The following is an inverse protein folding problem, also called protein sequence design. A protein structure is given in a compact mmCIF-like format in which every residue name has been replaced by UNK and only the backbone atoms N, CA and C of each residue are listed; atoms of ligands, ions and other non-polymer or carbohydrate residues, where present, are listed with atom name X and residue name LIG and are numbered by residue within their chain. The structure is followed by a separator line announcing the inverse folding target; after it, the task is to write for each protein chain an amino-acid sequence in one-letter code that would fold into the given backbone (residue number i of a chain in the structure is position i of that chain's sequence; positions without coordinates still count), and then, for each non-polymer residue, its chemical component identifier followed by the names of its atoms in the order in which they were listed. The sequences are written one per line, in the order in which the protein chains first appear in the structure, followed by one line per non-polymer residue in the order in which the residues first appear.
data_IF_596572340893
#
_entry.id   IF_596572340893
#
_cell.length_a   1.000
_cell.length_b   1.000
_cell.length_c   1.000
_cell.angle_alpha   90.00
_cell.angle_beta   90.00
_cell.angle_gamma   90.00
#
_symmetry.space_group_name_H-M   'P 1'
#
loop_
_entity.id
_entity.type
_entity.pdbx_description
1 polymer ?
#
# COMPACT_ATOMS: atom_id res chain seq x y z
N UNK A 1 8.76 49.62 22.40
CA UNK A 1 9.41 48.26 22.59
C UNK A 1 8.42 47.46 22.14
N UNK A 2 7.52 47.43 23.39
CA UNK A 2 6.63 46.00 23.28
C UNK A 2 5.56 45.89 21.89
N UNK A 3 5.10 47.51 21.58
CA UNK A 3 4.10 47.27 20.73
C UNK A 3 4.51 47.22 19.37
N UNK A 4 5.55 47.35 19.51
CA UNK A 4 6.77 46.92 17.73
C UNK A 4 6.82 45.76 17.68
N UNK A 5 7.53 44.77 18.70
CA UNK A 5 7.14 43.67 18.74
C UNK A 5 5.85 42.82 18.54
N UNK A 6 4.69 43.34 19.39
CA UNK A 6 3.22 42.61 18.34
C UNK A 6 3.33 42.66 17.44
N UNK A 7 3.24 44.16 16.32
CA UNK A 7 3.13 44.35 14.88
C UNK A 7 3.78 43.29 14.20
N UNK A 8 5.24 43.29 14.81
CA UNK A 8 6.27 42.46 14.18
C UNK A 8 5.57 40.93 13.72
N UNK A 9 5.10 40.33 15.08
CA UNK A 9 4.70 39.02 15.20
C UNK A 9 3.33 39.12 14.24
N UNK A 10 2.63 39.73 14.39
CA UNK A 10 1.44 39.58 13.52
C UNK A 10 1.58 39.87 12.22
N UNK A 11 2.66 40.71 11.25
CA UNK A 11 3.17 40.47 10.17
C UNK A 11 3.75 38.88 9.62
N UNK A 12 4.32 37.92 10.92
CA UNK A 12 4.74 37.30 10.04
C UNK A 12 4.01 36.54 10.40
N UNK A 13 2.87 36.37 11.19
CA UNK A 13 1.75 35.87 11.10
C UNK A 13 0.68 35.73 10.17
N UNK A 14 0.76 36.53 9.71
CA UNK A 14 0.37 36.80 8.19
C UNK A 14 0.99 35.98 6.98
N UNK A 15 2.54 37.01 7.12
CA UNK A 15 3.21 36.35 5.96
C UNK A 15 3.49 34.64 6.15
N UNK A 16 3.12 33.77 7.39
CA UNK A 16 3.02 32.66 7.75
C UNK A 16 1.94 31.92 7.00
N UNK A 17 0.86 32.44 7.46
CA UNK A 17 -0.88 32.17 6.88
C UNK A 17 -0.83 32.20 5.59
N UNK A 18 -0.46 33.29 4.59
CA UNK A 18 -0.54 33.16 3.11
C UNK A 18 0.42 32.31 2.44
N UNK A 19 1.36 32.19 3.16
CA UNK A 19 2.32 31.13 2.78
C UNK A 19 1.35 30.04 2.88
N UNK A 20 1.20 29.45 4.22
CA UNK A 20 0.33 28.14 4.16
C UNK A 20 -0.91 27.81 3.16
N UNK A 21 -1.81 28.74 3.07
CA UNK A 21 -2.62 29.03 2.63
C UNK A 21 -2.13 28.57 0.97
N UNK A 22 -0.90 29.26 0.47
CA UNK A 22 -0.62 29.09 -0.89
C UNK A 22 -0.37 27.61 -0.76
N UNK A 23 0.39 26.99 -0.11
CA UNK A 23 1.05 25.90 0.25
C UNK A 23 -0.01 25.06 0.19
N UNK A 24 -1.23 24.88 0.94
CA UNK A 24 -2.67 24.28 1.03
C UNK A 24 -3.08 24.14 -0.44
N UNK A 25 -3.60 25.48 -1.15
CA UNK A 25 -3.94 25.58 -2.36
C UNK A 25 -3.24 24.53 -3.61
N UNK A 26 -2.11 24.80 -3.51
CA UNK A 26 -1.33 23.77 -4.47
C UNK A 26 -1.55 22.44 -4.04
N UNK A 27 -1.25 22.04 -3.06
CA UNK A 27 -1.68 20.47 -2.49
C UNK A 27 -3.11 19.97 -2.58
N UNK A 28 -4.04 21.23 -2.61
CA UNK A 28 -5.07 21.08 -2.78
C UNK A 28 -5.63 20.76 -4.56
N UNK A 29 -5.10 21.39 -5.19
CA UNK A 29 -4.94 21.37 -6.66
C UNK A 29 -4.08 19.83 -7.31
N UNK A 30 -3.33 19.68 -6.43
CA UNK A 30 -2.55 18.44 -7.05
C UNK A 30 -3.16 17.28 -6.58
N UNK A 31 -4.33 17.00 -5.14
CA UNK A 31 -4.98 15.93 -4.79
C UNK A 31 -6.10 15.78 -5.29
N UNK A 32 -6.64 16.99 -5.88
CA UNK A 32 -8.43 16.94 -6.40
C UNK A 32 -7.84 16.07 -7.67
N UNK A 33 -7.13 15.85 -8.07
CA UNK A 33 -6.36 15.10 -9.37
C UNK A 33 -6.82 13.13 -9.03
N UNK A 34 -7.17 12.83 -8.19
CA UNK A 34 -7.44 11.73 -7.69
C UNK A 34 -9.13 11.22 -7.39
N UNK A 35 -8.96 10.07 -8.33
CA UNK A 35 -10.59 9.54 -8.95
C UNK A 35 -11.07 8.92 -7.71
N UNK A 36 -11.80 10.36 -6.97
CA UNK A 36 -12.87 10.09 -6.14
C UNK A 36 -14.30 9.63 -6.30
N UNK A 37 -14.66 9.90 -7.69
CA UNK A 37 -16.14 9.43 -8.31
C UNK A 37 -16.05 8.31 -8.35
N UNK A 38 -14.68 7.21 -8.49
CA UNK A 38 -14.79 5.91 -8.61
C UNK A 38 -15.16 5.58 -7.23
N UNK A 39 -14.60 6.37 -6.33
CA UNK A 39 -14.67 5.58 -5.13
C UNK A 39 -15.84 5.05 -4.49
N UNK A 40 -16.21 4.01 -3.61
CA UNK A 40 -17.20 3.43 -2.95
C UNK A 40 -16.61 4.30 -1.77
N UNK A 41 -17.17 4.58 -0.65
CA UNK A 41 -17.54 4.69 0.77
C UNK A 41 -17.11 3.43 1.80
N UNK A 42 -15.72 3.32 1.93
CA UNK A 42 -15.71 2.28 2.51
C UNK A 42 -16.31 1.74 4.12
N UNK A 43 -16.49 3.14 5.04
CA UNK A 43 -17.70 2.81 6.40
C UNK A 43 -18.86 2.23 5.83
N UNK A 44 -19.39 2.42 4.92
CA UNK A 44 -20.99 1.61 4.57
C UNK A 44 -20.64 0.50 3.66
N UNK A 45 -19.61 -0.28 3.74
CA UNK A 45 -19.15 -2.04 3.51
C UNK A 45 -19.63 -2.75 4.27
N UNK A 46 -19.08 -2.55 5.34
CA UNK A 46 -19.37 -3.17 6.62
C UNK A 46 -20.36 -2.68 7.76
N UNK A 47 -21.33 -3.39 8.11
CA UNK A 47 -22.66 -3.08 8.87
C UNK A 47 -21.66 -3.10 10.26
N UNK A 48 -21.84 -2.87 11.39
CA UNK A 48 -21.58 -3.17 12.16
C UNK A 48 -19.81 -2.70 12.63
N UNK A 49 -18.84 -1.59 11.76
CA UNK A 49 -17.49 -1.62 11.64
C UNK A 49 -17.35 -1.22 13.21
N UNK A 50 -18.38 -0.49 13.76
CA UNK A 50 -17.98 0.16 15.52
C UNK A 50 -17.50 -0.83 16.30
N UNK A 51 -17.44 -2.42 16.40
CA UNK A 51 -17.26 -3.15 16.66
C UNK A 51 -16.01 -3.64 16.45
N UNK A 52 -15.41 -3.75 15.19
CA UNK A 52 -14.32 -3.76 15.06
C UNK A 52 -13.08 -3.73 15.68
N UNK A 53 -12.25 -4.11 15.83
CA UNK A 53 -10.66 -3.53 16.59
C UNK A 53 -10.57 -2.26 15.73
N UNK A 54 -9.65 -1.43 16.50
CA UNK A 54 -9.15 -0.40 16.13
C UNK A 54 -8.78 0.78 17.35
N UNK A 55 -7.90 1.14 17.25
CA UNK A 55 -7.29 2.15 18.22
C UNK A 55 -7.44 3.99 17.29
N UNK A 56 -7.44 5.34 17.88
CA UNK A 56 -8.04 5.90 17.46
C UNK A 56 -6.45 7.25 17.25
N UNK A 57 -5.31 6.07 17.80
CA UNK A 57 -3.73 7.18 16.93
C UNK A 57 -3.38 5.61 16.35
N UNK A 58 -4.20 4.64 15.54
CA UNK A 58 -3.72 3.63 14.65
C UNK A 58 -4.79 3.95 13.63
N UNK A 59 -4.17 4.47 12.33
CA UNK A 59 -4.46 4.41 10.73
C UNK A 59 -4.47 2.68 10.31
N UNK A 60 -5.35 2.89 9.38
CA UNK A 60 -5.07 1.16 9.28
C UNK A 60 -5.84 1.49 7.50
N UNK A 61 -5.13 2.19 6.22
CA UNK A 61 -5.09 1.70 5.15
C UNK A 61 -5.06 0.66 3.93
N UNK A 62 -6.12 0.37 3.64
CA UNK A 62 -5.92 -0.90 2.72
C UNK A 62 -5.62 -0.21 1.25
N UNK A 63 -4.72 -0.82 1.15
CA UNK A 63 -3.53 -0.94 -0.45
C UNK A 63 -3.94 -1.95 -1.11
N UNK A 64 -4.30 -1.90 -2.70
CA UNK A 64 -4.64 -2.61 -3.61
C UNK A 64 -3.94 -2.56 -4.78
N UNK A 65 -3.16 -3.17 -5.12
CA UNK A 65 -2.62 -3.79 -6.51
C UNK A 65 -3.20 -4.38 -7.22
N UNK A 66 -4.11 -3.61 -8.32
CA UNK A 66 -4.50 -4.07 -9.48
C UNK A 66 -4.91 -3.87 -10.69
N UNK A 67 -4.82 -4.31 -11.81
CA UNK A 67 -4.86 -4.55 -13.18
C UNK A 67 -6.15 -4.06 -13.23
N UNK A 68 -6.24 -2.48 -13.95
CA UNK A 68 -7.29 -1.84 -14.74
C UNK A 68 -7.60 -2.70 -15.58
N UNK A 69 -9.46 -3.09 -15.56
CA UNK A 69 -10.38 -3.35 -16.64
C UNK A 69 -10.69 -2.11 -16.97
N UNK A 70 -11.65 -2.05 -18.41
CA UNK A 70 -12.02 -1.18 -18.75
C UNK A 70 -13.47 -0.31 -18.19
N UNK A 71 -13.43 -0.37 -16.92
CA UNK A 71 -13.81 0.63 -16.14
C UNK A 71 -13.70 -0.07 -14.55
N UNK A 72 -14.18 0.91 -13.48
CA UNK A 72 -13.57 0.40 -12.14
C UNK A 72 -14.42 0.31 -11.32
N UNK A 73 -15.80 -0.37 -12.04
CA UNK A 73 -16.98 -0.71 -11.74
C UNK A 73 -16.93 -2.41 -12.20
N UNK A 74 -15.90 -2.93 -13.11
CA UNK A 74 -15.63 -4.06 -13.25
C UNK A 74 -14.38 -4.80 -12.11
N UNK A 75 -14.70 -5.49 -11.61
CA UNK A 75 -13.78 -6.60 -10.81
C UNK A 75 -12.61 -6.94 -11.78
N UNK A 76 -11.26 -6.97 -11.76
CA UNK A 76 -10.13 -7.04 -12.28
C UNK A 76 -9.60 -8.27 -11.40
N UNK A 77 -8.68 -8.51 -11.11
CA UNK A 77 -7.77 -9.64 -10.73
C UNK A 77 -6.65 -8.73 -9.93
N UNK A 78 -7.00 -8.81 -8.45
CA UNK A 78 -5.63 -7.93 -7.14
C UNK A 78 -4.88 -8.96 -6.97
N UNK A 79 -3.56 -8.69 -7.83
CA UNK A 79 -2.18 -8.93 -7.59
C UNK A 79 -1.22 -9.05 -6.14
N UNK A 80 -1.67 -7.58 -5.29
CA UNK A 80 -1.29 -7.27 -4.35
C UNK A 80 -2.23 -6.35 -3.24
N UNK A 81 -2.44 -7.28 -2.47
CA UNK A 81 -3.20 -6.65 -1.09
C UNK A 81 -2.66 -6.66 0.02
N UNK A 82 -2.50 -5.03 0.45
CA UNK A 82 -1.75 -4.87 2.05
C UNK A 82 -2.27 -3.94 2.55
N UNK A 83 -2.27 -4.25 4.27
CA UNK A 83 -2.16 -3.07 5.08
C UNK A 83 -1.23 -1.80 5.20
N UNK A 84 -1.78 -0.63 5.17
CA UNK A 84 -0.44 0.13 5.34
C UNK A 84 -1.00 0.82 6.64
N UNK A 85 0.05 0.50 7.98
CA UNK A 85 -0.60 0.96 9.34
C UNK A 85 0.13 2.20 9.45
N UNK A 86 -0.11 3.82 9.98
CA UNK A 86 0.38 4.49 10.52
C UNK A 86 -0.05 4.57 11.65
N UNK A 87 0.92 3.93 12.93
CA UNK A 87 0.72 3.81 14.08
C UNK A 87 1.46 5.18 14.65
N UNK A 88 0.84 6.33 15.70
CA UNK A 88 0.99 7.27 15.46
C UNK A 88 1.43 6.99 17.12
N UNK A 89 0.97 5.91 17.76
CA UNK A 89 1.41 5.79 19.24
C UNK A 89 2.21 5.27 19.28
N UNK A 90 3.20 4.43 18.83
CA UNK A 90 4.68 4.31 18.59
C UNK A 90 5.21 4.73 18.12
N UNK A 91 4.68 5.78 17.10
CA UNK A 91 5.96 5.72 15.85
C UNK A 91 6.43 5.16 14.89
N UNK A 92 5.79 4.30 14.49
CA UNK A 92 5.79 3.34 13.36
C UNK A 92 5.08 3.64 12.43
N UNK A 93 5.83 3.08 10.70
CA UNK A 93 5.07 2.69 9.68
C UNK A 93 4.87 1.23 9.48
N UNK A 94 3.82 0.62 9.45
CA UNK A 94 4.04 -0.95 9.46
C UNK A 94 3.29 -1.44 8.18
N UNK A 95 3.64 -2.53 7.33
CA UNK A 95 2.81 -2.93 5.95
C UNK A 95 2.76 -4.58 6.51
N UNK A 96 1.32 -4.56 6.29
CA UNK A 96 1.14 -6.16 6.00
C UNK A 96 0.66 -6.71 5.38
N UNK A 97 0.86 -7.80 4.29
CA UNK A 97 0.61 -8.12 3.08
C UNK A 97 -0.47 -9.24 3.68
N UNK A 98 -1.56 -9.16 2.73
CA UNK A 98 -2.01 -10.35 2.76
C UNK A 98 -2.30 -11.25 2.15
N UNK A 99 -1.77 -13.10 1.91
CA UNK A 99 -1.77 -13.58 0.74
C UNK A 99 -3.01 -14.17 -0.09
N UNK A 100 -2.63 -13.72 -1.46
CA UNK A 100 -3.93 -14.19 -1.73
C UNK A 100 -4.79 -15.26 -2.05
N UNK A 101 -3.69 -16.60 -1.44
CA UNK A 101 -4.32 -18.06 -1.55
C UNK A 101 -4.78 -18.40 -0.17
N UNK A 102 -4.99 -17.32 0.70
CA UNK A 102 -5.92 -17.75 1.48
C UNK A 102 -7.35 -18.37 1.71
N UNK A 103 -7.85 -19.32 1.86
CA UNK A 103 -8.88 -19.65 2.16
C UNK A 103 -9.97 -19.62 3.59
N UNK A 104 -10.23 -18.37 2.90
CA UNK A 104 -11.27 -17.64 4.29
C UNK A 104 -12.75 -17.75 3.19
N UNK A 105 -13.39 -16.99 4.37
CA UNK A 105 -15.08 -16.76 4.32
C UNK A 105 -15.11 -15.77 3.23
N UNK A 106 -15.98 -15.90 2.44
CA UNK A 106 -16.15 -14.17 1.69
C UNK A 106 -17.67 -14.23 1.50
N UNK A 107 -18.00 -13.01 2.28
CA UNK A 107 -19.50 -12.95 2.60
C UNK A 107 -20.12 -12.90 1.58
N UNK A 108 -21.41 -14.08 1.29
CA UNK A 108 -22.52 -13.93 0.13
C UNK A 108 -21.87 -14.95 -0.59
N UNK A 109 -20.50 -15.44 -0.40
CA UNK A 109 -20.04 -16.48 -1.39
C UNK A 109 -19.61 -17.56 -0.75
N UNK A 110 -19.46 -17.79 0.28
CA UNK A 110 -18.97 -18.85 1.07
C UNK A 110 -17.38 -18.75 0.62
N UNK A 111 -16.62 -20.04 1.33
CA UNK A 111 -15.10 -20.26 0.93
C UNK A 111 -14.82 -20.34 0.43
N UNK A 112 -13.56 -19.43 -0.25
CA UNK A 112 -12.80 -19.16 -1.59
C UNK A 112 -11.07 -18.63 -1.14
N UNK A 113 -10.68 -18.86 -2.18
CA UNK A 113 -9.49 -17.88 -2.18
C UNK A 113 -9.62 -16.40 -2.15
N UNK A 114 -8.81 -15.30 -1.05
CA UNK A 114 -9.04 -14.08 -0.63
C UNK A 114 -8.76 -13.06 -2.13
N UNK A 115 -8.14 -13.72 -2.97
CA UNK A 115 -7.86 -12.47 -4.03
C UNK A 115 -9.75 -12.62 -4.85
N UNK A 116 -10.42 -13.32 -4.54
CA UNK A 116 -11.92 -13.92 -5.25
C UNK A 116 -12.79 -12.78 -4.52
N UNK A 117 -12.71 -12.27 -3.26
CA UNK A 117 -13.23 -11.14 -2.89
C UNK A 117 -13.04 -9.78 -3.40
N UNK A 118 -12.09 -9.16 -3.97
CA UNK A 118 -11.88 -8.25 -4.74
C UNK A 118 -12.51 -8.28 -6.44
N UNK A 119 -12.30 -10.09 -7.11
CA UNK A 119 -12.91 -10.14 -8.11
C UNK A 119 -14.34 -10.11 -8.28
N UNK A 120 -15.35 -10.20 -7.05
CA UNK A 120 -16.65 -10.61 -6.86
C UNK A 120 -17.07 -9.20 -6.50
N UNK A 121 -16.34 -8.59 -5.75
CA UNK A 121 -17.04 -7.04 -5.09
C UNK A 121 -15.89 -5.70 -4.98
N UNK A 122 -15.03 -6.34 -5.78
CA UNK A 122 -14.16 -5.23 -5.58
C UNK A 122 -13.62 -4.90 -3.70
N UNK A 123 -13.25 -3.61 -3.73
CA UNK A 123 -12.94 -3.08 -2.49
C UNK A 123 -13.65 -3.00 -1.30
N UNK A 124 -15.38 -3.25 -1.75
CA UNK A 124 -16.38 -3.17 -0.74
C UNK A 124 -16.33 -4.91 -0.25
N UNK A 125 -16.20 -5.71 -1.22
CA UNK A 125 -16.55 -7.20 -0.65
C UNK A 125 -14.92 -7.14 0.05
N UNK A 126 -13.71 -6.82 -0.30
CA UNK A 126 -12.79 -7.09 0.45
C UNK A 126 -12.54 -6.54 1.56
N UNK A 127 -13.02 -5.59 1.83
CA UNK A 127 -12.98 -5.05 3.45
C UNK A 127 -13.91 -6.37 4.08
N UNK A 128 -15.39 -6.84 3.50
CA UNK A 128 -15.75 -7.42 4.42
C UNK A 128 -15.41 -8.43 4.22
N UNK A 129 -14.90 -9.39 3.40
CA UNK A 129 -13.65 -10.46 3.63
C UNK A 129 -12.84 -10.01 5.07
N UNK A 130 -12.20 -8.91 5.05
CA UNK A 130 -11.35 -8.59 6.09
C UNK A 130 -11.73 -8.48 7.49
N UNK A 131 -12.96 -7.82 7.65
CA UNK A 131 -13.77 -7.70 8.60
C UNK A 131 -14.48 -9.01 9.44
N UNK A 132 -14.49 -9.70 8.33
CA UNK A 132 -15.26 -11.13 9.17
C UNK A 132 -14.44 -12.16 9.04
N UNK A 133 -12.92 -12.07 8.31
CA UNK A 133 -12.01 -13.33 9.29
C UNK A 133 -11.29 -12.47 9.85
N UNK A 134 -10.74 -11.66 10.38
CA UNK A 134 -9.64 -10.87 11.08
C UNK A 134 -10.38 -9.67 12.00
N UNK A 135 -11.57 -9.24 11.99
CA UNK A 135 -12.03 -8.32 13.17
C UNK A 135 -11.60 -6.66 12.95
N UNK A 136 -10.60 -6.47 11.77
CA UNK A 136 -10.15 -5.36 11.82
C UNK A 136 -10.73 -4.16 10.85
N UNK A 137 -10.79 -3.38 12.23
CA UNK A 137 -11.08 -2.37 11.40
C UNK A 137 -10.27 -1.42 10.30
N UNK A 138 -11.05 -0.85 8.91
CA UNK A 138 -9.94 -0.21 8.08
C UNK A 138 -10.73 1.68 7.87
N UNK A 139 -9.65 2.42 8.15
CA UNK A 139 -9.68 3.84 8.12
C UNK A 139 -9.53 4.35 6.58
N UNK A 140 -9.78 3.63 5.26
CA UNK A 140 -9.78 4.06 4.21
C UNK A 140 -8.90 2.40 3.60
N UNK A 141 -8.86 3.28 2.07
CA UNK A 141 -8.28 2.53 1.18
C UNK A 141 -7.37 3.09 -0.18
N UNK A 142 -6.66 2.97 -0.96
CA UNK A 142 -6.04 3.26 -1.95
C UNK A 142 -6.19 2.25 -3.18
N UNK A 143 -6.56 2.48 -4.16
CA UNK A 143 -6.65 1.18 -5.42
C UNK A 143 -5.30 2.05 -6.10
N UNK A 144 -4.26 1.09 -6.85
CA UNK A 144 -3.22 1.43 -7.93
C UNK A 144 -3.34 0.86 -8.96
N UNK A 145 -3.30 1.13 -10.02
CA UNK A 145 -3.05 0.65 -10.90
C UNK A 145 -1.37 0.41 -11.51
N UNK A 146 -1.70 -1.05 -12.09
CA UNK A 146 0.13 -1.31 -12.45
C UNK A 146 0.73 -0.55 -12.97
N UNK A 147 -0.21 0.25 -14.48
CA UNK A 147 0.40 1.00 -15.38
C UNK A 147 1.06 2.03 -14.58
N UNK A 148 0.18 2.71 -13.72
CA UNK A 148 0.58 4.11 -13.19
C UNK A 148 1.92 3.37 -12.12
N UNK A 149 2.19 1.98 -11.24
CA UNK A 149 2.88 1.82 -10.09
C UNK A 149 4.22 1.87 -11.49
N UNK A 150 4.15 1.29 -12.18
CA UNK A 150 5.52 1.00 -13.24
C UNK A 150 5.67 3.11 -13.82
N UNK A 151 4.94 3.87 -13.70
CA UNK A 151 4.92 5.31 -14.20
C UNK A 151 5.42 6.11 -13.38
N UNK A 152 5.16 5.60 -12.10
CA UNK A 152 6.06 6.29 -10.99
C UNK A 152 7.31 6.05 -10.89
N UNK A 153 7.60 4.70 -10.67
CA UNK A 153 8.78 4.17 -10.29
C UNK A 153 9.93 5.32 -11.46
N UNK A 154 9.31 5.00 -13.09
CA UNK A 154 10.03 5.36 -13.96
C UNK A 154 10.01 7.41 -13.75
N UNK A 155 9.02 8.13 -13.45
CA UNK A 155 9.38 9.47 -12.79
C UNK A 155 10.64 9.29 -11.60
N UNK A 156 10.44 8.62 -10.73
CA UNK A 156 11.45 8.73 -9.43
C UNK A 156 13.07 8.54 -9.80
N UNK A 157 13.44 8.21 -11.36
CA UNK A 157 14.43 7.47 -11.87
C UNK A 157 14.97 6.20 -11.58
N UNK A 158 13.94 5.25 -11.28
CA UNK A 158 13.96 4.75 -11.38
C UNK A 158 13.98 3.80 -9.12
N UNK A 159 14.37 2.84 -8.77
CA UNK A 159 13.75 2.37 -7.54
C UNK A 159 15.52 1.57 -7.33
N UNK A 160 16.18 1.38 -6.15
CA UNK A 160 17.21 0.42 -5.55
C UNK A 160 16.53 -0.69 -5.48
N UNK A 161 17.53 -1.67 -5.84
CA UNK A 161 16.39 -3.37 -5.50
C UNK A 161 18.00 -4.10 -5.63
N UNK A 162 18.12 -4.89 -4.64
CA UNK A 162 19.58 -6.05 -4.39
C UNK A 162 18.75 -7.50 -5.14
N UNK A 163 19.24 -7.96 -6.33
CA UNK A 163 18.79 -8.97 -6.80
C UNK A 163 19.83 -10.27 -6.20
N UNK A 164 19.08 -11.57 -5.64
CA UNK A 164 20.21 -12.61 -5.83
C UNK A 164 20.35 -13.22 -7.24
N UNK A 165 21.41 -13.89 -7.20
CA UNK A 165 21.75 -14.52 -8.65
C UNK A 165 20.78 -15.32 -9.12
N UNK A 166 19.86 -16.09 -8.44
CA UNK A 166 18.69 -16.59 -9.06
C UNK A 166 17.49 -15.55 -9.55
N UNK A 167 17.36 -14.83 -8.83
CA UNK A 167 16.19 -13.82 -9.10
C UNK A 167 16.51 -12.70 -10.48
N UNK A 168 18.06 -13.18 -10.93
CA UNK A 168 18.37 -12.00 -11.89
C UNK A 168 18.33 -13.16 -13.16
N UNK A 169 18.99 -14.67 -13.15
CA UNK A 169 18.91 -15.15 -13.59
C UNK A 169 17.30 -15.76 -14.23
N UNK A 170 16.16 -15.75 -13.10
CA UNK A 170 14.61 -16.14 -13.52
C UNK A 170 14.33 -14.69 -14.10
N UNK A 171 14.65 -13.50 -14.07
CA UNK A 171 13.97 -12.57 -14.50
C UNK A 171 14.43 -12.51 -16.45
N UNK A 172 15.89 -12.70 -16.22
CA UNK A 172 16.26 -12.48 -17.90
C UNK A 172 15.82 -13.66 -18.65
N UNK A 173 15.62 -14.96 -17.94
CA UNK A 173 15.05 -16.09 -18.80
C UNK A 173 13.40 -15.91 -18.83
N UNK A 174 13.04 -15.49 -17.92
CA UNK A 174 11.49 -15.15 -18.18
C UNK A 174 11.28 -14.16 -19.01
N UNK A 175 11.61 -13.15 -19.06
CA UNK A 175 11.26 -11.98 -19.84
C UNK A 175 12.35 -12.05 -21.02
N UNK A 176 12.85 -12.72 -21.58
CA UNK A 176 13.84 -13.08 -23.02
C UNK A 176 13.54 -12.13 -23.71
N UNK A 177 12.11 -11.73 -24.20
CA UNK A 177 11.45 -11.32 -25.23
C UNK A 177 10.99 -10.07 -25.07
N UNK A 178 11.34 -9.06 -23.52
CA UNK A 178 11.16 -8.10 -23.26
C UNK A 178 12.27 -7.25 -22.85
N UNK A 179 12.87 -6.92 -23.63
CA UNK A 179 14.26 -5.78 -23.88
C UNK A 179 14.49 -4.67 -22.40
N UNK A 180 13.21 -4.04 -22.36
CA UNK A 180 13.05 -3.11 -20.62
C UNK A 180 12.83 -3.87 -19.87
N UNK A 181 12.84 -5.13 -19.48
CA UNK A 181 13.35 -5.92 -18.27
C UNK A 181 14.61 -7.00 -18.13
N UNK A 182 14.88 -6.96 -19.10
CA UNK A 182 16.00 -7.60 -19.14
C UNK A 182 17.68 -6.80 -19.03
N UNK A 183 17.61 -5.97 -19.97
CA UNK A 183 18.41 -5.12 -20.07
C UNK A 183 19.08 -4.74 -19.14
N UNK A 184 20.55 -4.04 -18.72
CA UNK A 184 21.35 -3.66 -17.54
C UNK A 184 20.99 -4.15 -16.24
N UNK A 185 20.16 -5.35 -16.16
CA UNK A 185 20.53 -6.05 -14.70
C UNK A 185 21.82 -7.21 -14.48
N UNK A 186 21.57 -7.04 -13.22
CA UNK A 186 23.01 -8.07 -12.97
C UNK A 186 22.89 -8.43 -11.07
N UNK A 187 23.26 -9.66 -11.03
CA UNK A 187 23.16 -9.82 -9.65
C UNK A 187 23.60 -9.00 -8.50
N UNK A 188 23.04 -7.93 -7.16
CA UNK A 188 23.26 -7.43 -6.61
C UNK A 188 23.13 -6.21 -6.63
N UNK A 189 23.04 -5.16 -6.42
CA UNK A 189 22.47 -3.69 -6.62
C UNK A 189 21.86 -3.22 -7.56
N UNK A 190 21.07 -2.96 -7.79
CA UNK A 190 20.31 -2.33 -9.19
C UNK A 190 19.30 -1.18 -8.90
N UNK A 191 19.37 -0.07 -9.97
CA UNK A 191 18.25 0.73 -10.28
C UNK A 191 17.72 0.44 -11.36
N UNK A 192 16.58 -0.26 -10.47
CA UNK A 192 15.19 -0.98 -11.75
C UNK A 192 14.36 0.28 -12.08
N UNK A 193 14.10 0.51 -13.36
CA UNK A 193 12.79 1.30 -13.78
C UNK A 193 11.46 0.42 -13.52
N UNK A 194 10.69 0.82 -13.80
CA UNK A 194 9.19 0.60 -13.70
C UNK A 194 8.42 -0.83 -13.96
N UNK A 195 9.17 -1.31 -15.49
CA UNK A 195 8.86 -2.58 -16.18
C UNK A 195 9.81 -3.78 -15.26
N UNK A 196 11.05 -3.26 -15.05
CA UNK A 196 11.94 -4.15 -14.27
C UNK A 196 11.40 -4.50 -12.43
N UNK A 197 11.01 -3.35 -12.11
CA UNK A 197 10.39 -3.42 -10.62
C UNK A 197 9.35 -4.46 -10.49
N UNK A 198 8.09 -4.05 -11.41
CA UNK A 198 7.04 -5.04 -11.23
C UNK A 198 7.65 -6.32 -11.80
N UNK A 199 8.13 -6.21 -12.95
CA UNK A 199 8.49 -7.76 -12.86
C UNK A 199 9.26 -8.67 -11.77
N UNK A 200 10.32 -7.60 -11.14
CA UNK A 200 10.90 -8.22 -9.63
C UNK A 200 9.70 -8.83 -8.85
N UNK A 201 8.43 -6.98 -8.45
CA UNK A 201 7.25 -8.22 -7.89
C UNK A 201 6.29 -8.81 -8.30
N UNK A 202 6.60 -9.87 -9.55
CA UNK A 202 5.89 -10.77 -9.98
C UNK A 202 6.49 -12.10 -9.92
N UNK A 203 7.94 -12.42 -9.19
CA UNK A 203 8.61 -13.64 -9.46
C UNK A 203 7.71 -14.05 -8.21
N UNK A 204 7.96 -15.81 -8.76
CA UNK A 204 7.13 -16.51 -7.76
C UNK A 204 7.68 -17.71 -7.83
N UNK A 205 8.74 -18.20 -8.59
CA UNK A 205 9.29 -19.58 -9.00
C UNK A 205 10.89 -19.19 -8.14
N UNK A 206 11.12 -18.34 -7.66
CA UNK A 206 12.34 -18.28 -6.82
C UNK A 206 12.84 -17.99 -5.31
N UNK A 207 12.74 -19.10 -4.49
CA UNK A 207 13.00 -19.25 -3.24
C UNK A 207 11.14 -19.59 -2.45
N UNK A 208 11.02 -20.21 -1.71
CA UNK A 208 10.06 -20.76 -1.02
C UNK A 208 8.67 -19.97 -1.47
N UNK A 209 7.92 -20.34 -2.57
CA UNK A 209 6.72 -19.90 -3.40
C UNK A 209 5.48 -18.47 -2.53
N UNK A 210 5.36 -17.77 -3.71
CA UNK A 210 4.38 -16.55 -3.12
C UNK A 210 4.80 -16.04 -1.52
N UNK A 211 5.26 -16.49 -0.66
CA UNK A 211 6.06 -15.58 0.28
C UNK A 211 6.76 -14.57 0.29
N UNK A 212 7.69 -15.37 -1.07
CA UNK A 212 8.83 -14.41 -1.11
C UNK A 212 8.24 -12.96 -2.47
N UNK A 213 7.25 -13.25 -2.73
CA UNK A 213 6.55 -12.56 -4.12
C UNK A 213 6.30 -11.61 -2.88
N UNK A 214 5.46 -11.62 -1.90
CA UNK A 214 4.65 -10.81 -0.77
C UNK A 214 6.05 -10.13 -0.25
N UNK A 215 7.22 -10.46 -0.17
CA UNK A 215 8.12 -9.43 0.81
C UNK A 215 8.92 -9.00 -0.44
N UNK A 216 9.39 -9.52 -1.67
CA UNK A 216 9.25 -8.61 -3.31
C UNK A 216 8.81 -7.10 -3.33
N UNK A 217 7.13 -7.25 -2.94
CA UNK A 217 6.39 -6.00 -3.19
C UNK A 217 6.83 -4.91 -2.19
N UNK A 218 7.01 -5.66 -1.17
CA UNK A 218 6.91 -4.72 0.13
C UNK A 218 8.60 -4.32 -0.15
N UNK A 219 9.77 -4.50 -0.71
CA UNK A 219 11.43 -4.25 -0.94
C UNK A 219 11.07 -3.07 -1.65
N UNK A 220 10.14 -3.40 -2.64
CA UNK A 220 9.93 -2.06 -3.81
C UNK A 220 8.88 -1.08 -3.19
N UNK A 221 8.07 -1.05 -2.62
CA UNK A 221 7.49 -0.39 -1.63
C UNK A 221 8.36 0.83 -0.62
N UNK A 222 8.91 -0.40 0.19
CA UNK A 222 10.58 0.36 1.19
C UNK A 222 11.31 1.12 0.50
N UNK A 223 11.65 0.53 -0.60
CA UNK A 223 12.95 1.00 -1.53
C UNK A 223 11.84 2.50 -2.21
N UNK A 224 11.04 2.64 -2.62
CA UNK A 224 10.56 4.13 -3.04
C UNK A 224 10.07 4.69 -1.72
N UNK A 225 9.72 4.22 -0.75
CA UNK A 225 9.60 5.65 0.51
C UNK A 225 11.20 5.76 0.90
N UNK A 226 12.25 5.17 0.97
CA UNK A 226 13.25 5.83 1.15
C UNK A 226 13.49 6.84 -0.05
N UNK A 227 13.15 6.52 -1.17
CA UNK A 227 13.76 7.76 -2.15
C UNK A 227 13.03 8.72 -2.17
N UNK A 228 11.72 8.80 -2.28
CA UNK A 228 10.70 10.10 -1.59
C UNK A 228 10.76 10.75 -0.54
N UNK A 229 11.90 10.30 0.69
CA UNK A 229 12.14 10.88 1.75
C UNK A 229 13.21 11.75 1.25
N UNK A 230 14.29 11.67 0.60
CA UNK A 230 15.05 12.22 -0.03
C UNK A 230 15.04 13.19 -1.16
N UNK A 231 14.06 13.20 -1.64
CA UNK A 231 13.38 14.45 -2.40
C UNK A 231 12.93 15.68 -2.26
N UNK A 232 13.09 15.82 -2.71
CA UNK A 232 12.84 17.80 -2.50
C UNK A 232 10.82 17.83 -2.79
N UNK A 233 10.38 19.12 -1.93
CA UNK A 233 8.88 19.20 -2.31
C UNK A 233 8.48 19.42 -3.98
N UNK A 234 9.24 19.94 -4.56
CA UNK A 234 9.15 20.05 -6.00
C UNK A 234 9.29 18.74 -7.12
N UNK A 235 10.09 17.71 -6.47
CA UNK A 235 9.86 16.12 -7.15
C UNK A 235 9.03 15.59 -6.53
N UNK A 236 8.86 15.98 -5.32
CA UNK A 236 7.40 15.49 -4.78
C UNK A 236 5.62 15.57 -5.20
N UNK A 237 5.97 17.10 -5.71
CA UNK A 237 4.93 17.54 -6.55
C UNK A 237 4.89 17.37 -7.54
N UNK A 238 6.04 17.06 -8.13
CA UNK A 238 5.93 16.89 -9.64
C UNK A 238 5.60 15.02 -9.86
N UNK A 239 5.95 14.23 -9.00
CA UNK A 239 5.50 12.57 -8.74
C UNK A 239 4.21 12.70 -8.65
N UNK A 240 3.29 13.57 -7.41
CA UNK A 240 2.44 13.69 -7.12
C UNK A 240 1.19 13.67 -7.98
N UNK A 241 1.35 14.82 -9.21
CA UNK A 241 0.98 15.14 -10.07
C UNK A 241 0.45 13.94 -11.11
N UNK A 242 2.22 13.11 -11.81
CA UNK A 242 1.37 12.27 -12.30
C UNK A 242 1.16 11.03 -11.83
N UNK A 243 0.91 10.66 -10.19
CA UNK A 243 0.54 9.55 -9.45
C UNK A 243 -0.79 9.30 -9.37
N UNK A 244 -1.17 10.39 -8.86
CA UNK A 244 -2.61 10.93 -8.58
C UNK A 244 -3.72 10.68 -9.11
N UNK A 245 -3.74 10.74 -10.52
CA UNK A 245 -4.68 10.54 -11.48
C UNK A 245 -4.96 9.01 -11.53
N UNK A 246 -4.20 8.12 -11.35
CA UNK A 246 -4.57 6.92 -11.55
C UNK A 246 -4.62 5.85 -9.93
N UNK A 247 -4.75 6.97 -8.86
CA UNK A 247 -5.13 6.45 -7.72
C UNK A 247 -6.52 7.01 -7.52
N UNK A 248 -7.60 5.54 -7.18
CA UNK A 248 -8.79 5.27 -6.30
C UNK A 248 -8.57 5.05 -5.02
N UNK A 249 -9.62 6.46 -4.11
CA UNK A 249 -9.37 5.92 -3.06
C UNK A 249 -10.75 7.40 -2.09
N UNK A 250 -11.24 6.79 -0.98
CA UNK A 250 -12.27 7.51 -0.14
C UNK A 250 -11.71 8.15 0.70
N UNK A 251 -10.32 8.31 1.15
CA UNK A 251 -9.52 9.52 1.77
C UNK A 251 -9.93 10.74 0.91
N UNK A 252 -10.01 11.97 2.25
CA UNK A 252 -10.66 13.45 2.08
C UNK A 252 -8.82 13.87 1.80
N UNK A 253 -9.32 15.51 1.15
CA UNK A 253 -7.76 15.66 1.21
C UNK A 253 -7.12 16.14 2.60
N UNK A 254 -7.85 16.63 3.47
CA UNK A 254 -8.04 16.65 4.97
C UNK A 254 -7.30 15.39 6.03
N UNK A 255 -7.61 14.56 5.68
CA UNK A 255 -7.04 13.29 6.38
C UNK A 255 -5.90 13.06 5.56
N UNK A 256 -5.29 12.94 4.22
CA UNK A 256 -4.30 12.83 3.09
C UNK A 256 -3.27 13.80 4.02
N UNK A 257 -3.85 15.09 4.44
CA UNK A 257 -2.72 15.97 5.13
C UNK A 257 -2.16 15.38 6.18
N UNK A 258 -3.07 15.07 7.33
CA UNK A 258 -3.08 14.49 8.78
C UNK A 258 -2.62 13.44 8.52
N UNK A 259 -2.44 12.83 7.47
CA UNK A 259 -1.34 11.50 7.66
C UNK A 259 -0.31 11.67 7.13
N UNK A 260 0.08 12.72 5.93
CA UNK A 260 1.33 12.93 5.55
C UNK A 260 2.06 13.64 6.76
N UNK A 261 1.47 14.44 7.51
CA UNK A 261 2.28 15.58 8.22
C UNK A 261 2.73 14.40 9.71
N UNK A 262 1.57 13.42 10.12
CA UNK A 262 1.94 12.24 11.10
C UNK A 262 3.28 11.98 10.14
N UNK A 263 3.31 11.57 9.15
CA UNK A 263 4.27 10.70 8.72
C UNK A 263 5.81 11.31 9.41
N UNK A 264 5.33 12.62 8.64
CA UNK A 264 6.90 13.88 8.85
C UNK A 264 7.32 13.58 9.91
N UNK A 265 6.75 13.68 11.03
CA UNK A 265 6.49 14.21 12.58
C UNK A 265 6.98 12.77 13.48
N UNK A 266 7.12 11.53 12.84
CA UNK A 266 6.93 10.45 13.47
C UNK A 266 8.54 10.34 13.12
N UNK A 267 9.41 10.85 12.18
CA UNK A 267 10.88 10.74 11.82
C UNK A 267 11.26 9.50 10.92
N UNK A 268 10.48 8.31 11.59
CA UNK A 268 10.98 6.94 10.70
C UNK A 268 11.61 7.24 9.20
N UNK A 269 12.48 5.91 8.87
CA UNK A 269 12.48 5.58 7.65
C UNK A 269 11.96 4.05 7.20
N UNK A 270 12.09 3.55 8.41
CA UNK A 270 12.00 2.34 7.90
C UNK A 270 10.28 1.95 8.41
N UNK A 271 10.05 1.38 7.23
CA UNK A 271 8.51 0.31 7.00
C UNK A 271 8.77 -0.81 7.63
N UNK A 272 8.22 -1.31 9.20
CA UNK A 272 8.21 -2.82 9.44
C UNK A 272 7.26 -3.29 8.93
N UNK A 273 7.91 -4.65 8.53
CA UNK A 273 6.81 -5.76 7.51
C UNK A 273 6.57 -6.74 8.12
N UNK A 274 5.21 -7.41 7.81
CA UNK A 274 4.50 -8.25 8.55
C UNK A 274 3.61 -9.34 6.91
N UNK A 275 3.28 -10.29 7.04
CA UNK A 275 2.39 -11.26 6.23
C UNK A 275 1.57 -12.16 6.92
N UNK A 276 0.29 -12.34 6.71
CA UNK A 276 -0.88 -12.83 6.54
C UNK A 276 -1.32 -14.09 6.10
N UNK A 277 -1.11 -15.28 5.60
CA UNK A 277 -0.96 -15.98 7.29
C UNK A 277 0.59 -15.89 7.60
N UNK A 278 0.77 -16.05 8.86
CA UNK A 278 2.26 -16.53 9.45
C UNK A 278 2.63 -17.65 9.16
N UNK A 279 4.34 -17.96 9.15
CA UNK A 279 4.59 -19.39 9.07
C UNK A 279 4.02 -20.66 9.96
N UNK A 280 3.46 -20.20 10.92
CA UNK A 280 3.11 -21.02 11.58
C UNK A 280 1.86 -20.95 11.89
N UNK A 281 1.18 -20.54 11.32
CA UNK A 281 -0.43 -20.67 11.37
C UNK A 281 -1.44 -20.43 10.20
N UNK A 282 -0.79 -21.46 8.40
CA UNK A 282 -1.30 -22.12 8.35
C UNK A 282 -0.89 -23.71 8.02
N UNK A 283 -1.57 -24.12 7.01
CA UNK A 283 -1.70 -25.13 6.36
C UNK A 283 -1.87 -25.46 4.86
N UNK A 284 -0.98 -25.52 4.07
CA UNK A 284 -0.99 -25.82 2.72
C UNK A 284 -1.61 -26.83 2.10
N UNK A 285 -3.13 -26.79 1.47
CA UNK A 285 -3.71 -27.65 0.98
C UNK A 285 -4.33 -27.88 -0.73
N UNK A 286 -4.61 -29.28 -0.91
CA UNK A 286 -5.37 -28.67 -2.57
C UNK A 286 -7.14 -28.69 -2.38
N UNK A 287 -7.94 -27.96 -2.24
CA UNK A 287 -9.36 -28.26 -2.10
C UNK A 287 -9.78 -28.31 -3.77
N UNK A 288 -10.44 -29.40 -4.44
CA UNK A 288 -10.96 -29.48 -5.29
C UNK A 288 -9.42 -29.68 -5.96
N UNK A 289 -9.59 -28.25 -7.51
CA UNK A 289 -8.19 -28.07 -7.88
C UNK A 289 -7.66 -26.69 -7.91
N UNK A 290 -7.70 -26.22 -6.69
CA UNK A 290 -7.35 -25.31 -5.89
C UNK A 290 -6.11 -25.47 -4.78
N UNK A 291 -4.85 -24.94 -5.29
CA UNK A 291 -4.18 -24.92 -4.40
C UNK A 291 -4.48 -23.38 -3.27
N UNK A 292 -4.29 -24.00 -1.72
CA UNK A 292 -4.88 -22.75 -0.82
C UNK A 292 -4.15 -23.10 0.48
N UNK A 293 -4.02 -21.71 0.76
CA UNK A 293 -3.84 -21.59 2.58
C UNK A 293 -4.67 -21.85 3.48
N UNK A 294 -4.55 -22.77 4.16
CA UNK A 294 -6.24 -22.95 5.03
C UNK A 294 -5.20 -22.23 6.46
N UNK A 295 -6.12 -21.51 7.40
CA UNK A 295 -5.86 -20.93 8.27
C UNK A 295 -6.12 -21.28 9.38
N UNK A 296 -5.73 -21.13 10.55
CA UNK A 296 -5.79 -20.84 11.89
C UNK A 296 -5.44 -19.55 12.20
N UNK A 297 -6.94 -19.04 12.13
CA UNK A 297 -7.17 -18.31 11.99
C UNK A 297 -7.54 -17.01 13.50
N UNK A 298 -7.46 -17.89 14.67
CA UNK A 298 -6.98 -17.14 16.11
C UNK A 298 -5.65 -17.07 15.94
N UNK A 299 -4.68 -17.70 15.37
CA UNK A 299 -3.63 -17.50 15.70
C UNK A 299 -3.20 -16.38 14.62
N UNK A 300 -3.57 -16.42 13.31
CA UNK A 300 -3.43 -15.62 12.59
C UNK A 300 -4.01 -14.05 13.12
N UNK A 301 -5.12 -14.38 13.53
CA UNK A 301 -5.80 -12.75 14.29
C UNK A 301 -4.91 -12.28 14.95
N UNK A 302 -4.23 -12.58 16.13
CA UNK A 302 -3.60 -12.38 17.05
C UNK A 302 -2.16 -12.04 16.76
N UNK A 303 -1.92 -12.60 15.73
CA UNK A 303 -0.31 -11.93 15.22
C UNK A 303 -0.54 -10.65 13.98
N UNK A 304 -1.55 -10.59 13.80
CA UNK A 304 -1.78 -9.42 13.34
C UNK A 304 -2.29 -8.02 13.98
N UNK A 305 -2.98 -8.57 15.29
CA UNK A 305 -3.53 -7.53 15.97
C UNK A 305 -2.25 -7.06 16.72
N UNK A 306 -1.60 -7.80 17.28
CA UNK A 306 0.06 -7.86 17.75
C UNK A 306 0.75 -7.06 16.93
N UNK A 307 0.84 -7.47 15.94
CA UNK A 307 1.84 -6.20 14.58
C UNK A 307 1.45 -4.50 14.48
N UNK A 308 -0.12 -4.75 14.84
CA UNK A 308 -0.88 -3.65 13.73
C UNK A 308 -1.05 -2.55 15.45
N UNK A 309 -1.51 -3.34 16.58
CA UNK A 309 -1.45 -2.71 17.78
C UNK A 309 -0.52 -2.13 18.69
N UNK A 310 0.37 -3.11 18.85
CA UNK A 310 1.43 -2.88 19.67
C UNK A 310 3.01 -2.49 19.00
N UNK A 311 4.09 -1.74 19.70
CA UNK A 311 4.68 -1.62 18.93
C UNK A 311 5.90 -2.71 18.59
N UNK A 312 5.87 -2.84 17.26
CA UNK A 312 6.71 -3.91 16.37
C UNK A 312 8.09 -3.71 16.39
N UNK A 313 8.76 -4.90 17.16
CA UNK A 313 10.19 -4.86 16.80
C UNK A 313 11.01 -5.36 15.84
#
# INVERSE_FOLDING_TARGET
MKRFLLVLSFLIAIIAGVGVARVQYELDSTLNKLDRKSAINLSEAVAGEENLTSDDKIVNILLVGADKRESWSESGRSDTVMIATLDMKHKQLKLTSLMRDMWVEIPGHGTHKFNAAYSYGGVSLLYQTIAANFGLKLDGYAVVDFKAFQEVIDAMDGVEIELTQAEYEYLVKAYKRHPKVKNGLKPGKNIMNGAQALAYSRIRQVGRSDFRRTERQRTVIQSMFTDVKSMSMGEIKTLAEKMLPNIVTDLSNEQIYSYMFSVLMMGTTEIKQFRIPTDEAHTPETIGKEKVLVLNLPGNVEAMNKFIFEAAE
#
